data_IF_930376492097
#
_entry.id   IF_930376492097
#
_cell.length_a   1.000
_cell.length_b   1.000
_cell.length_c   1.000
_cell.angle_alpha   90.00
_cell.angle_beta   90.00
_cell.angle_gamma   90.00
#
_symmetry.space_group_name_H-M   'P 1'
#
loop_
_entity.id
_entity.type
_entity.pdbx_description
1 polymer ?
#
# COMPACT_ATOMS: atom_id res chain seq x y z
N UNK A 1 -45.46 2.45 20.38
CA UNK A 1 -45.16 3.93 20.25
C UNK A 1 -44.80 4.85 21.99
N UNK A 2 -44.25 5.87 21.78
CA UNK A 2 -42.90 6.25 21.32
C UNK A 2 -41.24 5.73 22.15
N UNK A 3 -40.24 5.62 21.81
CA UNK A 3 -39.51 5.86 21.29
C UNK A 3 -38.13 6.62 21.67
N UNK A 4 -36.84 6.47 21.46
CA UNK A 4 -35.27 6.70 21.50
C UNK A 4 -34.14 5.91 21.06
N UNK A 5 -33.47 5.52 20.27
CA UNK A 5 -32.94 6.85 19.54
C UNK A 5 -31.16 6.76 19.87
N UNK A 6 -30.78 6.25 19.98
CA UNK A 6 -29.02 5.79 20.34
C UNK A 6 -28.47 6.19 19.47
N UNK A 7 -27.63 7.16 18.52
CA UNK A 7 -26.42 7.92 18.00
C UNK A 7 -25.69 6.82 17.26
N UNK A 8 -25.95 7.22 15.94
CA UNK A 8 -24.23 6.81 15.10
C UNK A 8 -24.41 8.23 14.28
N UNK A 9 -22.63 8.75 14.88
CA UNK A 9 -22.32 9.73 14.56
C UNK A 9 -22.01 9.15 13.21
N UNK A 10 -21.52 10.16 11.78
CA UNK A 10 -20.71 9.81 10.51
C UNK A 10 -20.14 10.91 10.96
N UNK A 11 -18.64 10.83 10.11
CA UNK A 11 -17.81 11.43 10.40
C UNK A 11 -17.41 13.06 9.40
N UNK A 12 -16.11 13.91 9.96
CA UNK A 12 -15.52 14.98 8.66
C UNK A 12 -15.95 16.21 9.11
N UNK A 13 -15.44 16.72 10.53
CA UNK A 13 -15.74 18.64 10.50
C UNK A 13 -14.38 18.99 9.54
N UNK A 14 -14.69 19.71 8.49
CA UNK A 14 -13.83 20.73 8.21
C UNK A 14 -14.15 22.15 8.43
N UNK A 15 -12.63 22.94 8.79
CA UNK A 15 -13.03 24.45 9.49
C UNK A 15 -13.52 25.03 8.45
N UNK A 16 -15.06 25.77 8.77
CA UNK A 16 -15.02 26.64 7.89
C UNK A 16 -15.50 28.12 8.37
N UNK A 17 -14.07 29.08 8.02
CA UNK A 17 -13.78 30.35 7.59
C UNK A 17 -14.52 31.13 8.12
N UNK A 18 -15.17 31.74 8.96
CA UNK A 18 -16.47 32.45 9.05
C UNK A 18 -15.85 33.88 8.50
N UNK A 19 -16.67 34.63 7.86
CA UNK A 19 -16.27 35.96 7.52
C UNK A 19 -16.41 36.85 8.65
N UNK A 20 -15.55 38.42 8.01
CA UNK A 20 -16.26 39.96 8.48
C UNK A 20 -15.32 40.75 8.50
N UNK A 21 -14.92 41.79 7.89
CA UNK A 21 -16.37 42.11 7.70
C UNK A 21 -15.72 44.04 6.80
N UNK A 22 -16.70 44.49 6.21
CA UNK A 22 -16.86 46.18 5.77
C UNK A 22 -15.54 46.32 4.57
N UNK A 23 -16.08 46.54 3.30
CA UNK A 23 -16.92 47.61 2.79
C UNK A 23 -15.79 48.90 2.24
N UNK A 24 -16.08 49.52 1.70
CA UNK A 24 -15.84 51.15 1.15
C UNK A 24 -16.43 50.98 -0.57
N UNK A 25 -17.39 50.92 -0.44
CA UNK A 25 -18.56 51.76 -1.98
C UNK A 25 -17.56 52.68 -2.69
N UNK A 26 -17.11 53.18 -3.73
CA UNK A 26 -17.36 54.54 -4.82
C UNK A 26 -16.81 53.91 -6.24
N UNK A 27 -18.10 53.77 -6.52
CA UNK A 27 -18.09 54.95 -8.32
C UNK A 27 -17.34 54.03 -9.50
N UNK A 28 -18.35 53.48 -10.23
CA UNK A 28 -18.27 54.17 -11.43
C UNK A 28 -17.94 54.10 -12.40
N UNK A 29 -17.50 53.34 -13.32
CA UNK A 29 -16.84 52.77 -14.64
C UNK A 29 -17.88 52.36 -15.25
N UNK A 30 -18.36 53.30 -16.31
CA UNK A 30 -19.36 52.70 -17.55
C UNK A 30 -18.98 51.49 -18.67
N UNK A 31 -19.37 50.81 -19.27
CA UNK A 31 -19.77 50.02 -20.50
C UNK A 31 -18.19 49.34 -21.03
N UNK A 32 -17.52 48.49 -20.41
CA UNK A 32 -16.20 47.61 -21.43
C UNK A 32 -17.59 46.84 -22.16
N UNK A 33 -17.50 46.32 -23.51
CA UNK A 33 -17.62 45.60 -24.37
C UNK A 33 -17.20 44.04 -23.98
N UNK A 34 -18.20 43.27 -24.04
CA UNK A 34 -18.19 41.89 -23.77
C UNK A 34 -17.18 41.36 -24.76
N UNK A 35 -15.81 41.45 -24.34
CA UNK A 35 -14.70 40.55 -25.15
C UNK A 35 -15.07 38.92 -25.26
N UNK A 36 -15.36 38.50 -26.10
CA UNK A 36 -15.92 36.80 -26.17
C UNK A 36 -14.41 36.55 -25.64
N UNK A 37 -14.81 35.54 -25.14
CA UNK A 37 -13.96 34.74 -24.06
C UNK A 37 -13.73 33.80 -25.39
N UNK A 38 -12.77 33.60 -25.80
CA UNK A 38 -12.28 32.41 -27.24
C UNK A 38 -12.44 30.80 -26.02
N UNK A 39 -13.62 30.19 -26.33
CA UNK A 39 -13.30 28.74 -25.98
C UNK A 39 -12.15 28.06 -26.18
N UNK A 40 -11.34 28.66 -25.05
CA UNK A 40 -10.58 27.22 -25.53
C UNK A 40 -11.24 25.69 -25.05
N UNK A 41 -11.13 25.20 -25.87
CA UNK A 41 -12.14 23.97 -26.11
C UNK A 41 -10.50 22.85 -25.78
N UNK A 42 -10.55 22.17 -24.75
CA UNK A 42 -9.66 21.12 -24.15
C UNK A 42 -9.75 20.47 -24.56
N UNK A 43 -9.20 19.67 -25.80
CA UNK A 43 -9.52 18.58 -26.11
C UNK A 43 -9.62 17.43 -25.41
N UNK A 44 -9.95 15.80 -25.27
CA UNK A 44 -10.43 15.34 -24.25
C UNK A 44 -8.63 14.92 -24.19
N UNK A 45 -8.30 14.11 -23.56
CA UNK A 45 -6.73 13.97 -22.96
C UNK A 45 -6.62 12.49 -23.50
N UNK A 46 -8.02 11.32 -24.24
CA UNK A 46 -8.10 10.33 -25.49
C UNK A 46 -6.85 11.02 -26.72
N UNK A 47 -7.16 11.76 -27.12
CA UNK A 47 -6.86 12.34 -28.60
C UNK A 47 -5.61 13.22 -28.43
N UNK A 48 -4.70 12.92 -27.48
CA UNK A 48 -3.28 13.96 -27.03
C UNK A 48 -2.46 12.59 -28.02
N UNK A 49 -1.43 12.97 -28.71
CA UNK A 49 -0.96 12.19 -29.41
C UNK A 49 -0.19 11.20 -28.07
N UNK A 50 -0.51 9.93 -27.96
CA UNK A 50 0.61 9.05 -26.80
C UNK A 50 1.88 8.86 -27.45
N UNK A 51 2.47 9.84 -26.69
CA UNK A 51 4.03 9.36 -26.32
C UNK A 51 4.14 7.80 -26.99
N UNK A 52 4.95 7.72 -27.61
CA UNK A 52 5.68 5.80 -27.87
C UNK A 52 6.44 5.71 -26.34
N UNK A 53 6.94 4.84 -25.71
CA UNK A 53 7.56 4.72 -24.67
C UNK A 53 8.91 4.62 -25.42
N UNK A 54 10.08 5.20 -24.37
CA UNK A 54 11.25 5.07 -25.47
C UNK A 54 11.70 3.57 -25.30
N UNK A 55 12.35 2.65 -26.38
CA UNK A 55 12.60 1.71 -26.09
C UNK A 55 13.49 1.29 -24.46
N UNK A 56 14.13 2.03 -24.04
CA UNK A 56 14.26 2.12 -22.69
C UNK A 56 13.29 1.72 -21.51
N UNK A 57 12.37 2.84 -21.61
CA UNK A 57 11.45 2.44 -20.84
C UNK A 57 10.13 1.28 -20.85
N UNK A 58 10.13 0.52 -22.47
CA UNK A 58 9.45 -0.42 -22.43
C UNK A 58 10.11 -1.65 -21.63
N UNK A 59 11.82 -1.83 -22.52
CA UNK A 59 12.15 -2.41 -21.06
C UNK A 59 12.35 -2.62 -19.85
N UNK A 60 12.31 -1.43 -19.17
CA UNK A 60 11.67 -1.19 -17.59
C UNK A 60 10.95 -1.98 -17.36
N UNK A 61 9.65 -1.66 -18.59
CA UNK A 61 8.17 -2.25 -18.02
C UNK A 61 8.32 -3.80 -18.09
N UNK A 62 9.14 -4.49 -19.17
CA UNK A 62 9.03 -5.44 -18.67
C UNK A 62 9.54 -6.21 -18.58
N UNK A 63 10.66 -5.66 -17.46
CA UNK A 63 11.27 -6.15 -16.21
C UNK A 63 10.78 -6.14 -15.20
N UNK A 64 9.70 -5.17 -14.94
CA UNK A 64 8.80 -4.89 -13.68
C UNK A 64 7.87 -5.74 -13.89
N UNK A 65 7.46 -5.94 -15.09
CA UNK A 65 6.17 -7.17 -14.82
C UNK A 65 6.65 -8.46 -14.99
N UNK A 66 8.01 -9.23 -15.29
CA UNK A 66 8.13 -10.26 -14.75
C UNK A 66 8.59 -10.52 -13.64
N UNK A 67 9.34 -9.37 -12.89
CA UNK A 67 9.64 -9.29 -11.04
C UNK A 67 8.41 -9.03 -10.09
N UNK A 68 7.55 -8.41 -10.72
CA UNK A 68 5.63 -8.38 -10.36
C UNK A 68 5.55 -10.40 -10.58
N UNK A 69 5.46 -11.02 -12.11
CA UNK A 69 5.55 -12.25 -12.27
C UNK A 69 5.89 -13.34 -10.99
N UNK A 70 7.20 -13.30 -11.13
CA UNK A 70 8.17 -13.91 -9.87
C UNK A 70 7.76 -13.69 -8.89
N UNK A 71 7.24 -12.55 -7.93
CA UNK A 71 6.71 -12.38 -6.56
C UNK A 71 5.54 -12.88 -6.56
N UNK A 72 4.22 -13.06 -7.64
CA UNK A 72 3.34 -13.61 -7.33
C UNK A 72 3.65 -15.15 -7.14
N UNK A 73 4.23 -15.59 -7.99
CA UNK A 73 4.94 -17.36 -8.12
C UNK A 73 5.11 -17.75 -6.57
N UNK A 74 6.39 -16.84 -6.14
CA UNK A 74 6.71 -16.91 -5.05
C UNK A 74 5.82 -17.06 -4.13
N UNK A 75 5.18 -16.24 -3.76
CA UNK A 75 4.07 -16.62 -2.57
C UNK A 75 3.18 -17.35 -2.68
N UNK A 76 2.47 -17.84 -4.29
CA UNK A 76 1.45 -18.55 -4.33
C UNK A 76 2.63 -20.41 -3.84
N UNK A 77 3.88 -20.12 -3.74
CA UNK A 77 4.33 -21.82 -3.89
C UNK A 77 4.68 -21.59 -2.03
N UNK A 78 5.15 -20.39 -1.37
CA UNK A 78 4.78 -20.17 -0.28
C UNK A 78 2.99 -20.24 0.56
N UNK A 79 2.45 -20.01 0.26
CA UNK A 79 0.99 -20.00 0.59
C UNK A 79 0.44 -21.35 0.38
N UNK A 80 0.78 -22.13 -0.67
CA UNK A 80 0.58 -23.98 -0.74
C UNK A 80 1.07 -24.32 0.38
N UNK A 81 2.74 -24.32 0.83
CA UNK A 81 3.30 -24.89 1.75
C UNK A 81 2.49 -24.82 3.12
N UNK A 82 2.48 -23.67 3.51
CA UNK A 82 1.86 -22.80 4.62
C UNK A 82 0.45 -23.76 4.90
N UNK A 83 -0.40 -23.78 4.00
CA UNK A 83 -1.78 -24.52 3.74
C UNK A 83 -1.36 -26.29 4.20
N UNK A 84 -0.31 -26.44 3.66
CA UNK A 84 0.25 -28.02 4.06
C UNK A 84 0.32 -28.17 5.27
N UNK A 85 0.88 -27.01 5.91
CA UNK A 85 1.27 -27.14 7.15
C UNK A 85 0.35 -27.02 7.90
N UNK A 86 -0.44 -26.38 7.79
CA UNK A 86 -1.72 -25.94 8.80
C UNK A 86 -2.60 -26.76 9.19
N UNK A 87 -2.97 -27.50 7.86
CA UNK A 87 -3.60 -28.90 7.54
C UNK A 87 -3.05 -30.22 8.53
N UNK A 88 -1.52 -29.90 8.58
CA UNK A 88 -0.79 -31.14 9.51
C UNK A 88 -1.08 -31.99 10.81
N UNK A 89 -1.21 -33.10 11.12
CA UNK A 89 -1.33 -32.81 12.43
C UNK A 89 -0.31 -32.91 13.16
N UNK A 90 -0.01 -32.28 14.62
CA UNK A 90 0.76 -32.11 15.61
C UNK A 90 1.99 -32.91 15.62
N UNK A 91 1.32 -34.08 15.53
CA UNK A 91 2.21 -35.19 15.69
C UNK A 91 2.94 -36.26 14.47
N UNK A 92 2.62 -35.45 13.34
CA UNK A 92 2.95 -35.86 12.10
C UNK A 92 4.54 -36.09 11.91
N UNK A 93 5.04 -37.15 11.43
CA UNK A 93 6.51 -37.24 11.53
C UNK A 93 7.15 -36.20 10.13
N UNK A 94 6.17 -36.02 9.46
CA UNK A 94 6.85 -34.98 8.48
C UNK A 94 6.81 -33.50 8.69
N UNK A 95 5.87 -33.26 9.49
CA UNK A 95 5.94 -31.72 10.44
C UNK A 95 7.32 -31.45 10.32
N UNK A 96 8.38 -31.53 11.07
CA UNK A 96 9.50 -31.05 10.90
C UNK A 96 10.03 -30.37 9.20
N UNK A 97 10.13 -31.36 8.69
CA UNK A 97 10.80 -31.47 7.09
C UNK A 97 9.58 -30.24 6.82
N UNK A 98 8.66 -29.98 7.10
CA UNK A 98 7.49 -29.36 6.07
C UNK A 98 7.63 -27.72 6.92
N UNK A 99 7.73 -27.70 8.06
CA UNK A 99 8.23 -26.81 8.62
C UNK A 99 9.18 -25.89 8.12
N UNK A 100 10.66 -26.71 7.52
CA UNK A 100 11.75 -26.48 7.03
C UNK A 100 11.56 -25.54 5.58
N UNK A 101 10.69 -26.54 4.82
CA UNK A 101 10.20 -25.94 3.73
C UNK A 101 9.57 -25.07 3.39
N UNK A 102 8.23 -24.55 4.15
CA UNK A 102 8.07 -23.77 4.53
C UNK A 102 8.42 -22.46 4.72
N UNK A 103 9.39 -22.53 5.90
CA UNK A 103 10.66 -21.38 6.66
C UNK A 103 11.51 -20.92 5.45
N UNK A 104 11.93 -21.73 4.13
CA UNK A 104 12.83 -21.60 3.02
C UNK A 104 11.87 -20.82 2.90
N UNK A 105 10.79 -20.62 1.89
CA UNK A 105 10.07 -20.43 0.97
C UNK A 105 9.60 -19.01 1.44
N UNK A 106 9.23 -18.27 2.83
CA UNK A 106 8.89 -17.60 3.25
C UNK A 106 10.35 -16.76 3.64
N UNK A 107 11.60 -17.65 3.67
CA UNK A 107 12.86 -16.60 3.38
C UNK A 107 13.16 -16.26 2.21
N UNK A 108 13.14 -16.78 0.80
CA UNK A 108 13.03 -16.70 -0.34
C UNK A 108 12.50 -15.63 -0.75
N UNK A 109 10.73 -15.48 0.05
CA UNK A 109 9.54 -14.27 -0.23
C UNK A 109 10.23 -12.97 0.65
N UNK A 110 10.91 -12.85 1.43
CA UNK A 110 11.23 -11.83 2.17
C UNK A 110 12.23 -11.00 1.86
N UNK A 111 13.51 -12.00 0.94
CA UNK A 111 14.42 -11.28 0.42
C UNK A 111 14.52 -10.88 -0.90
N UNK A 112 13.28 -11.46 -1.64
CA UNK A 112 12.85 -10.92 -3.12
C UNK A 112 12.09 -9.51 -2.82
N UNK A 113 11.26 -9.90 -2.13
CA UNK A 113 10.51 -7.83 -1.45
C UNK A 113 11.18 -6.89 -1.25
N UNK A 114 12.29 -7.39 -0.12
CA UNK A 114 13.83 -6.36 -0.04
C UNK A 114 13.94 -5.56 -1.28
N UNK A 115 14.66 -6.51 -2.35
CA UNK A 115 15.11 -6.97 -2.91
C UNK A 115 14.50 -5.64 -4.10
N UNK A 116 13.24 -5.38 -4.28
CA UNK A 116 12.45 -5.03 -4.92
C UNK A 116 11.85 -3.49 -3.89
N UNK A 117 12.64 -3.42 -2.81
CA UNK A 117 12.33 -1.95 -2.35
C UNK A 117 11.31 -1.64 -1.40
N UNK A 118 10.49 -3.49 -1.31
CA UNK A 118 9.22 -3.54 -0.82
C UNK A 118 9.43 -3.90 0.77
N UNK A 119 9.74 -3.01 1.83
CA UNK A 119 10.14 -3.38 3.49
C UNK A 119 9.44 -4.45 4.27
N UNK A 120 9.86 -4.65 5.31
CA UNK A 120 8.61 -5.22 5.78
C UNK A 120 8.60 -6.49 6.32
N UNK A 121 9.33 -7.78 6.70
CA UNK A 121 9.44 -8.41 6.87
C UNK A 121 8.44 -9.10 8.42
N UNK A 122 8.36 -8.27 9.01
CA UNK A 122 7.43 -8.07 10.09
C UNK A 122 5.68 -7.91 9.26
N UNK A 123 5.78 -7.31 8.42
CA UNK A 123 4.26 -7.20 7.94
C UNK A 123 4.14 -8.23 7.08
N UNK A 124 5.41 -8.89 6.37
CA UNK A 124 5.06 -10.34 5.82
C UNK A 124 4.44 -10.80 6.75
N UNK A 125 4.96 -11.32 8.16
CA UNK A 125 4.94 -12.41 8.91
C UNK A 125 3.16 -11.94 9.52
N UNK A 126 3.12 -10.81 9.86
CA UNK A 126 2.00 -10.70 10.12
C UNK A 126 0.96 -10.49 8.78
N UNK A 127 0.82 -10.71 7.96
CA UNK A 127 -0.25 -10.61 6.51
C UNK A 127 -0.96 -11.83 6.36
N UNK A 128 0.53 -13.09 6.93
CA UNK A 128 -0.10 -14.42 6.47
C UNK A 128 -0.37 -15.44 7.92
N UNK A 129 -0.01 -14.75 8.56
CA UNK A 129 -0.22 -15.59 10.08
C UNK A 129 0.46 -16.36 10.52
N UNK A 130 1.91 -15.99 9.88
CA UNK A 130 2.77 -17.23 9.97
C UNK A 130 3.20 -18.14 11.30
N UNK A 131 2.73 -19.42 11.73
CA UNK A 131 2.91 -20.08 12.83
C UNK A 131 4.42 -19.89 13.62
N UNK A 132 4.55 -20.07 14.83
CA UNK A 132 5.70 -19.37 15.65
C UNK A 132 6.87 -20.67 14.96
N UNK A 133 6.71 -21.93 14.25
CA UNK A 133 7.67 -23.04 14.09
C UNK A 133 8.22 -22.77 12.68
N UNK A 134 7.29 -22.10 12.08
CA UNK A 134 7.60 -21.44 10.78
C UNK A 134 8.52 -19.83 10.89
N UNK A 135 7.69 -19.15 11.74
CA UNK A 135 8.54 -17.78 12.12
C UNK A 135 10.27 -18.32 12.24
N UNK A 136 10.20 -19.16 13.80
CA UNK A 136 11.41 -19.85 14.56
C UNK A 136 12.52 -20.08 13.13
N UNK A 137 11.83 -21.14 12.13
CA UNK A 137 13.11 -21.69 11.09
C UNK A 137 12.89 -20.64 10.46
N UNK A 138 12.27 -19.76 10.14
CA UNK A 138 12.83 -18.79 8.74
C UNK A 138 13.67 -17.87 9.11
N UNK A 139 14.75 -17.66 10.74
CA UNK A 139 15.23 -16.86 11.16
C UNK A 139 15.23 -15.50 9.85
N UNK A 140 14.38 -14.66 9.77
CA UNK A 140 13.21 -13.55 9.68
C UNK A 140 13.48 -12.78 11.24
N UNK A 141 14.82 -11.76 11.38
CA UNK A 141 14.43 -10.82 12.62
C UNK A 141 13.50 -10.01 12.54
N UNK A 142 12.27 -9.94 13.83
CA UNK A 142 10.84 -8.61 13.94
C UNK A 142 11.62 -7.76 14.73
N UNK A 143 11.93 -6.20 13.51
CA UNK A 143 12.78 -5.42 14.32
C UNK A 143 11.67 -4.74 15.61
N UNK A 144 11.53 -5.60 16.54
CA UNK A 144 10.47 -4.85 17.82
C UNK A 144 11.09 -4.39 18.58
N UNK A 145 12.66 -4.56 18.90
CA UNK A 145 13.22 -3.86 19.94
C UNK A 145 13.46 -2.47 19.56
N UNK A 146 14.28 -1.89 18.41
CA UNK A 146 14.86 -0.85 18.62
C UNK A 146 14.00 0.47 19.09
N UNK A 147 12.95 0.88 18.67
CA UNK A 147 12.38 1.80 18.86
C UNK A 147 11.90 2.50 20.28
N UNK A 148 12.39 1.97 21.09
CA UNK A 148 12.43 2.07 22.50
C UNK A 148 13.35 2.26 22.95
N UNK A 149 14.30 2.47 22.87
CA UNK A 149 16.05 2.84 23.05
C UNK A 149 16.11 4.68 23.07
N UNK A 150 15.14 4.84 23.23
CA UNK A 150 15.89 6.14 23.26
C UNK A 150 16.50 6.80 24.61
N UNK A 151 17.92 6.53 24.36
CA UNK A 151 19.02 6.92 25.10
C UNK A 151 18.68 8.63 25.42
N UNK A 152 18.92 8.80 27.03
CA UNK A 152 18.71 10.35 27.28
C UNK A 152 19.45 10.85 26.88
N UNK A 153 19.79 11.75 26.41
CA UNK A 153 21.13 12.81 25.69
C UNK A 153 21.26 13.35 27.16
N UNK A 154 22.04 13.21 28.17
CA UNK A 154 22.68 14.02 29.17
C UNK A 154 23.41 14.84 28.48
#
# INVERSE_FOLDING_TARGET
MPGRGGAQAPPFSFPQTRQGLLARLHCRDPMRPLRSFPMTVRPPRTLAPKDQPSPLAALEHEMFVERAGTLIRMTKSFETKLDRFNNLAENDPDRGALVAETARALWMLAVQREAMGLPGGETLLQAYDVPAAVKAASGIVTQKVRRGLRVPRR
#
